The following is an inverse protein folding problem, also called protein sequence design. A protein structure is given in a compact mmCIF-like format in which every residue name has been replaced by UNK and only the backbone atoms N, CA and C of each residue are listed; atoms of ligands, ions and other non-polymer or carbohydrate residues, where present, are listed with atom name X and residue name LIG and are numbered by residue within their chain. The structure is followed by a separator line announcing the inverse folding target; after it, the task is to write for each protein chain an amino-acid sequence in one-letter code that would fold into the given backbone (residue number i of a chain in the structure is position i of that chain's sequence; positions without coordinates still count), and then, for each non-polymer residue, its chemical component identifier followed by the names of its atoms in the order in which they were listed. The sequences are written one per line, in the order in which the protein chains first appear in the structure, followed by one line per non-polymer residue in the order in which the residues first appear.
data_IF_457541836957
#
_entry.id   IF_457541836957
#
_cell.length_a   1.000
_cell.length_b   1.000
_cell.length_c   1.000
_cell.angle_alpha   90.00
_cell.angle_beta   90.00
_cell.angle_gamma   90.00
#
_symmetry.space_group_name_H-M   'P 1'
#
loop_
_entity.id
_entity.type
_entity.pdbx_description
1 polymer ?
#
# COMPACT_ATOMS: atom_id res chain seq x y z
N UNK A 1 22.17 -0.13 35.04
CA UNK A 1 20.88 0.71 35.11
C UNK A 1 20.38 1.57 34.27
N UNK A 2 19.74 1.16 33.14
CA UNK A 2 19.40 1.99 32.16
C UNK A 2 18.35 2.91 32.44
N UNK A 3 18.95 4.10 31.78
CA UNK A 3 18.08 5.54 32.89
C UNK A 3 16.52 5.28 32.07
N UNK A 4 15.07 5.36 32.52
CA UNK A 4 13.97 4.99 31.87
C UNK A 4 13.70 7.08 31.99
N UNK A 5 13.23 6.68 30.69
CA UNK A 5 12.52 8.45 30.44
C UNK A 5 13.18 9.39 29.57
N UNK A 6 12.33 9.09 28.15
CA UNK A 6 11.45 9.56 27.49
C UNK A 6 10.49 9.49 26.38
N UNK A 7 9.82 9.70 26.09
CA UNK A 7 8.53 8.99 25.98
C UNK A 7 9.10 8.19 24.56
N UNK A 8 8.50 6.93 24.62
CA UNK A 8 8.34 6.09 23.35
C UNK A 8 7.39 6.87 22.26
N UNK A 9 7.88 7.63 21.39
CA UNK A 9 8.06 8.54 20.36
C UNK A 9 8.04 6.51 19.10
N UNK A 10 6.46 6.77 19.26
CA UNK A 10 5.75 6.08 17.79
C UNK A 10 6.93 5.59 16.75
N UNK A 11 7.34 4.37 16.73
CA UNK A 11 8.36 4.19 15.99
C UNK A 11 7.34 3.74 14.58
N UNK A 12 7.08 5.14 14.24
CA UNK A 12 5.78 5.26 13.69
C UNK A 12 5.73 5.19 12.21
N UNK A 13 4.28 5.97 11.84
CA UNK A 13 3.76 6.75 10.34
C UNK A 13 5.20 7.50 9.83
N UNK A 14 5.93 8.00 10.77
CA UNK A 14 6.95 8.82 10.14
C UNK A 14 8.33 8.14 8.71
N UNK A 15 8.48 7.09 9.80
CA UNK A 15 9.38 6.06 9.19
C UNK A 15 8.88 5.52 8.18
N UNK A 16 7.30 5.46 7.95
CA UNK A 16 6.77 4.61 6.88
C UNK A 16 6.78 5.67 5.50
N UNK A 17 6.77 7.19 6.09
CA UNK A 17 6.34 7.94 4.85
C UNK A 17 8.11 8.25 4.74
N UNK A 18 8.91 8.09 5.74
CA UNK A 18 10.14 8.40 5.04
C UNK A 18 11.05 7.66 4.08
N UNK A 19 10.14 6.08 4.45
CA UNK A 19 10.36 4.82 3.43
C UNK A 19 10.24 5.19 1.99
N UNK A 20 9.05 5.52 2.09
CA UNK A 20 8.32 5.61 0.87
C UNK A 20 9.25 7.24 0.34
N UNK A 21 9.44 8.12 0.61
CA UNK A 21 9.72 9.44 0.34
C UNK A 21 11.13 9.23 -0.15
N UNK A 22 12.15 8.37 0.60
CA UNK A 22 13.45 7.85 -0.15
C UNK A 22 13.36 7.05 -1.05
N UNK A 23 12.62 6.07 -1.68
CA UNK A 23 11.98 5.61 -2.51
C UNK A 23 11.55 6.36 -3.93
N UNK A 24 11.02 7.86 -3.89
CA UNK A 24 10.92 8.58 -4.70
C UNK A 24 8.78 8.73 -4.41
N UNK A 25 8.40 7.79 -3.31
CA UNK A 25 6.72 7.85 -3.78
C UNK A 25 6.54 9.09 -2.63
N UNK A 26 5.82 9.42 -2.88
CA UNK A 26 5.33 11.05 -2.21
C UNK A 26 3.66 10.03 -1.42
N UNK A 27 3.02 10.97 -0.52
CA UNK A 27 1.76 10.18 -0.25
C UNK A 27 0.76 11.06 -1.01
N UNK A 28 0.82 12.00 -1.59
CA UNK A 28 0.21 13.09 -2.66
C UNK A 28 -0.07 11.78 -4.08
N UNK A 29 1.02 11.43 -4.41
CA UNK A 29 1.09 10.31 -5.45
C UNK A 29 0.33 9.25 -5.72
N UNK A 30 0.14 8.38 -4.33
CA UNK A 30 -1.06 7.70 -3.87
C UNK A 30 -2.72 8.00 -3.76
N UNK A 31 -2.51 9.27 -3.20
CA UNK A 31 -3.65 10.05 -3.36
C UNK A 31 -4.44 10.09 -4.39
N UNK A 32 -3.45 10.82 -5.41
CA UNK A 32 -3.68 10.61 -7.14
C UNK A 32 -4.60 9.37 -7.71
N UNK A 33 -4.06 8.41 -7.21
CA UNK A 33 -4.10 6.99 -7.53
C UNK A 33 -6.06 6.52 -7.08
N UNK A 34 -5.91 6.90 -6.00
CA UNK A 34 -7.30 6.81 -5.18
C UNK A 34 -7.93 8.04 -5.87
N UNK A 35 -7.99 8.95 -5.87
CA UNK A 35 -8.92 10.02 -6.44
C UNK A 35 -9.32 9.56 -7.81
N UNK A 36 -8.54 9.36 -8.68
CA UNK A 36 -8.92 8.01 -10.19
C UNK A 36 -9.56 7.28 -10.00
N UNK A 37 -9.44 6.43 -9.15
CA UNK A 37 -10.33 4.77 -9.08
C UNK A 37 -11.91 5.31 -8.40
N UNK A 38 -11.69 6.35 -7.14
CA UNK A 38 -13.04 6.94 -6.56
C UNK A 38 -13.59 7.47 -7.38
N UNK A 39 -13.43 8.65 -7.78
CA UNK A 39 -14.17 9.84 -8.50
C UNK A 39 -15.27 9.50 -9.77
N UNK A 40 -14.95 8.80 -9.87
CA UNK A 40 -15.78 7.77 -11.05
C UNK A 40 -17.26 7.14 -10.00
N UNK A 41 -17.19 6.82 -8.72
CA UNK A 41 -18.26 6.71 -8.28
C UNK A 41 -18.63 7.83 -7.60
N UNK A 42 -18.07 8.75 -6.41
CA UNK A 42 -18.23 9.93 -5.78
C UNK A 42 -17.74 11.24 -6.10
N UNK A 43 -18.71 11.80 -7.06
CA UNK A 43 -18.04 12.87 -7.64
C UNK A 43 -17.48 14.02 -6.51
N UNK A 44 -18.32 13.63 -5.19
CA UNK A 44 -18.24 15.26 -4.49
C UNK A 44 -16.65 14.76 -3.40
N UNK A 45 -15.82 13.69 -4.26
CA UNK A 45 -14.76 13.52 -3.46
C UNK A 45 -13.99 14.22 -3.45
N UNK A 46 -13.31 14.39 -2.44
CA UNK A 46 -11.80 15.57 -2.43
C UNK A 46 -10.76 15.05 -2.50
N UNK A 47 -9.93 15.85 -2.78
CA UNK A 47 -8.22 15.13 -2.82
C UNK A 47 -7.87 15.50 -0.74
N UNK A 48 -8.63 15.67 -0.02
CA UNK A 48 -8.32 15.89 1.29
C UNK A 48 -8.81 14.24 1.58
N UNK A 49 -9.84 13.73 1.44
CA UNK A 49 -10.44 13.02 1.98
C UNK A 49 -9.48 11.46 1.43
N UNK A 50 -8.97 11.70 -0.14
CA UNK A 50 -7.73 10.66 -0.71
C UNK A 50 -6.68 10.36 0.24
N UNK A 51 -6.12 11.80 0.64
CA UNK A 51 -4.79 11.88 1.27
C UNK A 51 -5.31 11.21 2.79
N UNK A 52 -6.32 11.68 4.05
CA UNK A 52 -6.82 10.95 4.90
C UNK A 52 -6.86 9.74 4.61
N UNK A 53 -7.40 9.08 3.50
CA UNK A 53 -7.49 8.15 3.87
C UNK A 53 -6.19 7.24 3.46
N UNK A 54 -4.85 7.33 2.77
CA UNK A 54 -3.81 6.79 2.64
C UNK A 54 -3.50 7.34 4.05
N UNK A 55 -3.20 7.78 4.65
CA UNK A 55 -2.89 8.25 5.81
C UNK A 55 -3.13 7.46 6.95
N UNK A 56 -4.52 7.09 6.95
CA UNK A 56 -5.17 6.21 8.03
C UNK A 56 -4.56 4.76 7.52
N UNK A 57 -4.13 4.44 6.14
CA UNK A 57 -3.83 2.55 6.24
C UNK A 57 -2.39 3.46 6.70
N UNK A 58 -1.20 3.89 6.40
CA UNK A 58 -0.09 3.96 6.47
C UNK A 58 -0.02 3.98 7.99
N UNK A 59 -1.17 4.42 8.90
CA UNK A 59 -1.00 4.55 10.38
C UNK A 59 -1.23 3.04 11.02
N UNK A 60 -1.27 1.92 9.86
CA UNK A 60 -1.73 0.54 10.62
C UNK A 60 0.00 0.06 10.76
N UNK A 61 0.54 -0.62 11.90
CA UNK A 61 1.39 -1.31 12.43
C UNK A 61 1.73 -2.02 11.07
N UNK A 62 0.35 -3.39 10.72
CA UNK A 62 0.60 -3.96 9.60
C UNK A 62 1.42 -3.84 8.22
N UNK A 63 0.71 -2.74 8.10
CA UNK A 63 1.17 -1.91 7.29
C UNK A 63 2.65 -1.16 7.07
N UNK A 64 2.76 -0.60 7.89
CA UNK A 64 4.28 -0.24 8.48
C UNK A 64 5.41 -1.30 8.24
N UNK A 65 4.91 -2.74 8.95
CA UNK A 65 6.23 -3.87 9.25
C UNK A 65 5.59 -4.30 7.26
N UNK A 66 4.69 -4.16 6.65
CA UNK A 66 5.13 -5.15 5.09
C UNK A 66 5.51 -3.88 4.76
N UNK A 67 6.06 -2.81 4.52
CA UNK A 67 6.55 -1.76 3.77
C UNK A 67 8.07 -1.66 4.10
N UNK A 68 8.12 -2.39 5.50
CA UNK A 68 9.75 -1.91 5.86
C UNK A 68 10.59 -3.20 5.52
N UNK A 69 9.35 -4.35 5.38
CA UNK A 69 10.17 -5.68 4.62
C UNK A 69 10.40 -5.88 3.63
N UNK A 70 9.23 -5.29 2.19
CA UNK A 70 9.50 -5.20 0.98
C UNK A 70 10.51 -4.12 0.50
N UNK A 71 10.37 -2.90 1.01
CA UNK A 71 11.43 -2.18 0.74
C UNK A 71 13.39 -2.76 1.14
N UNK A 72 13.33 -3.27 2.62
CA UNK A 72 14.20 -3.44 2.52
C UNK A 72 14.90 -4.89 1.98
N UNK A 73 13.99 -5.81 0.91
CA UNK A 73 14.48 -6.43 0.11
C UNK A 73 14.86 -5.64 -1.67
N UNK A 74 13.99 -5.20 -2.05
CA UNK A 74 14.34 -4.05 -3.07
C UNK A 74 15.35 -3.12 -2.72
N UNK A 75 16.34 -2.82 -1.34
CA UNK A 75 17.17 -1.86 -1.27
C UNK A 75 18.62 -3.59 -1.19
N UNK A 76 18.00 -4.91 -0.72
CA UNK A 76 19.14 -5.27 -0.78
C UNK A 76 19.44 -6.06 -2.47
N UNK A 77 18.66 -6.33 -2.73
CA UNK A 77 18.63 -6.54 -4.41
C UNK A 77 19.49 -5.23 -4.97
N UNK A 78 18.91 -4.32 -4.91
CA UNK A 78 19.52 -3.16 -5.37
C UNK A 78 21.37 -3.06 -5.24
N UNK A 79 21.23 -3.58 -4.04
CA UNK A 79 23.02 -3.79 -3.49
C UNK A 79 23.96 -4.97 -3.68
N UNK A 80 23.08 -5.97 -4.42
CA UNK A 80 23.59 -7.38 -4.95
C UNK A 80 23.70 -8.07 -3.14
N UNK A 81 23.09 -8.11 -2.52
CA UNK A 81 23.14 -8.81 -0.97
C UNK A 81 22.82 -9.54 -0.56
N UNK A 82 21.35 -9.97 -1.92
CA UNK A 82 20.68 -11.48 -1.85
C UNK A 82 21.35 -12.56 -1.96
N UNK A 83 21.16 -13.72 -1.43
CA UNK A 83 21.34 -14.95 -2.24
C UNK A 83 21.03 -15.44 -3.51
N UNK A 84 21.95 -16.17 -3.96
CA UNK A 84 21.43 -16.83 -5.36
C UNK A 84 20.38 -18.24 -5.00
N UNK A 85 19.27 -18.31 -5.80
CA UNK A 85 19.02 -17.88 -7.14
C UNK A 85 18.12 -16.25 -6.64
N UNK A 86 17.57 -16.35 -5.35
CA UNK A 86 17.02 -15.11 -5.78
C UNK A 86 17.27 -13.70 -5.83
N UNK A 87 18.80 -13.11 -5.97
CA UNK A 87 19.11 -11.98 -6.01
C UNK A 87 18.22 -11.84 -7.80
N UNK A 88 19.00 -12.72 -8.65
CA UNK A 88 18.80 -12.83 -10.35
C UNK A 88 17.28 -12.64 -10.26
N UNK A 89 16.35 -13.92 -9.59
CA UNK A 89 14.94 -13.51 -9.44
C UNK A 89 14.49 -11.97 -9.40
N UNK A 90 15.26 -11.13 -8.48
CA UNK A 90 15.28 -9.99 -8.13
C UNK A 90 15.26 -8.98 -9.20
N UNK A 91 16.51 -9.05 -9.66
CA UNK A 91 17.01 -7.75 -11.20
C UNK A 91 16.55 -8.42 -11.95
N UNK A 92 15.92 -9.87 -12.06
CA UNK A 92 15.44 -9.99 -13.23
C UNK A 92 13.68 -9.37 -13.46
N UNK A 93 13.07 -9.42 -12.35
CA UNK A 93 11.79 -8.78 -11.94
C UNK A 93 10.60 -9.93 -12.75
N UNK A 94 10.86 -11.45 -12.19
CA UNK A 94 10.49 -12.34 -12.63
C UNK A 94 9.51 -12.60 -12.23
N UNK A 95 8.44 -12.69 -13.67
CA UNK A 95 6.89 -12.30 -13.80
C UNK A 95 6.21 -13.44 -12.88
N UNK A 96 7.24 -14.51 -12.22
CA UNK A 96 6.45 -16.12 -11.48
C UNK A 96 7.06 -15.87 -10.52
N UNK A 97 7.33 -14.61 -9.86
CA UNK A 97 8.00 -14.50 -8.59
C UNK A 97 6.62 -13.63 -7.88
N UNK A 98 5.89 -14.24 -7.23
CA UNK A 98 4.31 -13.67 -6.65
C UNK A 98 4.68 -13.36 -5.13
N UNK A 99 5.93 -12.98 -4.53
CA UNK A 99 5.52 -12.81 -2.87
C UNK A 99 5.73 -11.46 -2.75
N UNK A 100 6.06 -10.73 -3.71
CA UNK A 100 5.59 -9.07 -3.63
C UNK A 100 3.99 -8.79 -3.41
N UNK A 101 3.46 -9.46 -4.33
CA UNK A 101 1.63 -9.49 -4.32
C UNK A 101 1.22 -10.04 -3.27
N UNK A 102 1.60 -11.33 -2.74
CA UNK A 102 0.97 -11.87 -1.54
C UNK A 102 1.73 -11.06 -0.25
N UNK A 103 2.56 -10.42 -0.42
CA UNK A 103 2.91 -9.71 0.94
C UNK A 103 2.10 -8.28 0.87
N UNK A 104 1.68 -7.52 -0.90
CA UNK A 104 1.00 -6.69 -0.47
C UNK A 104 -0.27 -6.73 -0.59
N UNK A 105 -1.19 -8.13 -0.93
CA UNK A 105 -2.39 -8.20 -0.30
C UNK A 105 -2.52 -8.23 1.07
N UNK A 106 -1.18 -8.85 1.92
CA UNK A 106 -1.79 -8.30 3.66
C UNK A 106 -1.88 -6.71 3.92
N UNK A 107 -1.48 -5.67 3.23
CA UNK A 107 -2.06 -4.33 3.03
C UNK A 107 -3.71 -4.40 2.51
N UNK A 108 -3.91 -4.88 1.41
CA UNK A 108 -5.56 -5.25 0.75
C UNK A 108 -6.30 -5.30 2.08
N UNK A 109 -6.03 -6.76 2.89
CA UNK A 109 -6.86 -6.97 3.85
C UNK A 109 -7.02 -6.05 5.04
N UNK A 110 -6.78 -4.83 5.18
CA UNK A 110 -6.54 -4.52 6.69
C UNK A 110 -7.80 -3.61 6.51
N UNK A 111 -8.76 -3.37 4.94
CA UNK A 111 -9.88 -2.01 4.98
C UNK A 111 -11.10 -3.70 4.55
N UNK A 112 -10.36 -5.29 4.52
CA UNK A 112 -11.64 -6.02 4.00
C UNK A 112 -11.03 -6.23 2.40
N UNK A 113 -12.09 -7.23 1.63
CA UNK A 113 -11.71 -7.69 1.11
C UNK A 113 -12.05 -7.02 -0.83
N UNK A 114 -12.98 -6.04 -0.10
CA UNK A 114 -12.99 -4.99 -1.22
C UNK A 114 -12.00 -4.26 -2.24
N UNK A 115 -11.00 -4.18 -1.57
CA UNK A 115 -9.16 -3.83 -2.06
C UNK A 115 -8.73 -4.92 -3.28
N UNK A 116 -9.17 -5.72 -2.95
CA UNK A 116 -9.05 -6.90 -3.22
C UNK A 116 -8.68 -6.54 -5.17
N UNK A 117 -9.72 -6.64 -5.89
CA UNK A 117 -10.50 -5.65 -6.86
C UNK A 117 -9.23 -4.83 -7.83
N UNK A 118 -9.04 -3.64 -7.02
CA UNK A 118 -8.89 -2.39 -6.41
C UNK A 118 -7.06 -2.66 -7.20
N UNK A 119 -6.31 -3.27 -6.45
CA UNK A 119 -5.30 -4.05 -6.14
C UNK A 119 -4.68 -4.83 -7.78
N UNK A 120 -5.64 -5.46 -7.99
CA UNK A 120 -5.35 -6.36 -9.02
C UNK A 120 -5.28 -5.13 -10.35
N UNK A 121 -6.07 -4.76 -10.64
CA UNK A 121 -6.06 -3.83 -11.18
C UNK A 121 -5.00 -2.54 -11.45
N UNK A 122 -4.79 -2.39 -10.17
CA UNK A 122 -3.76 -0.91 -10.24
C UNK A 122 -2.37 -2.10 -10.97
N UNK A 123 -2.46 -3.25 -10.13
CA UNK A 123 -1.46 -3.98 -10.03
C UNK A 123 -0.97 -3.96 -12.11
N UNK A 124 -2.29 -4.64 -12.37
CA UNK A 124 -1.91 -4.98 -14.11
C UNK A 124 -1.92 -3.61 -14.82
N UNK A 125 -2.57 -2.67 -14.49
CA UNK A 125 -2.74 -1.00 -15.36
C UNK A 125 -0.97 -0.20 -15.18
N UNK A 126 -0.55 -0.27 -13.53
CA UNK A 126 0.50 0.36 -13.33
C UNK A 126 0.02 1.89 -13.22
N UNK A 127 -0.98 2.23 -12.77
CA UNK A 127 -1.29 3.42 -12.66
C UNK A 127 -0.16 4.53 -11.72
N UNK A 128 -0.22 5.65 -12.54
CA UNK A 128 0.47 6.74 -12.02
C UNK A 128 1.90 6.19 -11.39
N UNK A 129 2.30 6.71 -9.88
CA UNK A 129 3.32 6.13 -9.24
C UNK A 129 4.11 5.18 -9.76
N UNK A 130 2.96 3.88 -9.82
CA UNK A 130 3.14 2.56 -10.10
C UNK A 130 4.28 2.42 -11.27
N UNK A 131 3.71 2.87 -12.31
CA UNK A 131 4.25 2.83 -13.65
C UNK A 131 5.32 3.40 -13.56
N UNK A 132 5.31 4.82 -13.07
CA UNK A 132 6.98 5.22 -13.12
C UNK A 132 7.81 4.42 -11.93
N UNK A 133 7.51 3.90 -11.16
CA UNK A 133 7.93 2.74 -10.43
C UNK A 133 8.82 1.73 -11.08
N UNK A 134 8.11 0.80 -11.94
CA UNK A 134 7.88 -0.12 -12.69
C UNK A 134 8.85 0.02 -13.90
N UNK A 135 9.46 1.49 -14.25
CA UNK A 135 9.81 1.67 -15.44
C UNK A 135 10.89 2.70 -15.16
N UNK A 136 11.37 2.36 -13.71
CA UNK A 136 12.95 3.09 -13.09
C UNK A 136 14.14 2.75 -13.26
N UNK A 137 14.84 3.22 -14.49
CA UNK A 137 16.20 2.42 -14.67
C UNK A 137 17.09 2.74 -13.42
N UNK A 138 17.93 1.16 -12.98
CA UNK A 138 18.96 1.51 -12.33
C UNK A 138 18.02 1.41 -10.79
N UNK A 139 17.10 1.38 -10.40
CA UNK A 139 16.47 0.77 -9.18
C UNK A 139 15.64 -0.49 -8.93
N UNK A 140 15.51 -1.47 -7.74
CA UNK A 140 14.67 -2.16 -8.02
C UNK A 140 13.61 -2.21 -7.20
N UNK A 141 12.28 -2.60 -8.02
CA UNK A 141 10.75 -2.24 -7.10
C UNK A 141 10.08 -2.85 -6.94
N UNK A 142 10.44 -4.25 -7.31
CA UNK A 142 10.06 -5.26 -7.41
C UNK A 142 9.03 -5.54 -6.33
N UNK A 143 9.18 -5.18 -5.03
CA UNK A 143 8.06 -5.22 -4.05
C UNK A 143 7.07 -3.72 -3.89
N UNK A 144 7.97 -2.72 -4.11
CA UNK A 144 7.48 -1.11 -3.70
C UNK A 144 6.66 -0.59 -4.66
N UNK A 145 6.43 -1.32 -5.93
CA UNK A 145 5.21 -0.94 -6.67
C UNK A 145 3.80 -1.81 -6.25
N UNK A 146 3.91 -2.76 -5.78
CA UNK A 146 2.66 -3.81 -5.35
C UNK A 146 2.49 -2.98 -3.99
N UNK A 147 3.25 -2.81 -2.84
CA UNK A 147 2.95 -2.14 -1.63
C UNK A 147 2.02 -1.01 -2.17
N UNK A 148 2.51 0.06 -2.93
CA UNK A 148 1.94 1.20 -3.20
C UNK A 148 0.60 0.71 -4.17
N UNK A 149 0.12 0.21 -4.59
CA UNK A 149 -1.01 -0.46 -5.33
C UNK A 149 -1.48 -0.79 -3.65
N UNK A 150 -1.14 -2.09 -3.29
CA UNK A 150 -1.38 -2.05 -1.97
C UNK A 150 -2.30 -0.90 -1.09
N UNK A 151 -1.36 -0.14 -0.62
CA UNK A 151 -1.55 0.68 0.25
C UNK A 151 -2.62 1.88 -0.87
N UNK A 152 -3.09 1.88 -2.17
CA UNK A 152 -3.81 2.78 -2.74
C UNK A 152 -5.60 2.05 -2.98
N UNK A 153 -5.47 0.79 -3.21
CA UNK A 153 -6.63 0.02 -3.02
C UNK A 153 -7.03 -0.36 -1.77
N UNK A 154 -6.36 -0.34 -0.36
CA UNK A 154 -6.70 -0.21 1.12
C UNK A 154 -6.95 1.17 0.89
N UNK A 155 -6.84 2.09 0.74
CA UNK A 155 -7.10 3.39 1.08
C UNK A 155 -8.81 3.90 0.15
N UNK A 156 -8.85 2.94 -0.97
CA UNK A 156 -9.94 3.34 -2.00
C UNK A 156 -11.01 2.68 -1.26
N UNK A 157 -10.64 0.94 -0.28
CA UNK A 157 -12.06 0.51 -0.13
C UNK A 157 -12.37 1.34 0.92
N UNK A 158 -11.60 1.87 1.79
CA UNK A 158 -11.92 2.56 2.97
C UNK A 158 -12.96 3.84 2.70
N UNK A 159 -12.60 4.42 1.60
CA UNK A 159 -13.38 5.39 0.89
C UNK A 159 -14.75 4.74 0.88
N UNK A 160 -14.78 3.95 0.27
CA UNK A 160 -16.32 2.92 -0.22
C UNK A 160 -16.93 2.43 1.20
N UNK A 161 -16.20 2.08 2.05
CA UNK A 161 -16.84 1.79 3.21
C UNK A 161 -17.57 2.89 3.90
N UNK A 162 -16.94 4.33 3.80
CA UNK A 162 -17.23 5.86 4.46
C UNK A 162 -18.49 6.12 3.37
N UNK A 163 -18.41 6.14 2.45
CA UNK A 163 -19.56 6.54 1.05
C UNK A 163 -21.02 6.10 0.99
N UNK A 164 -21.58 6.24 1.96
CA UNK A 164 -22.78 4.98 1.84
C UNK A 164 -23.57 4.72 0.70
N UNK A 165 -23.42 3.19 0.25
CA UNK A 165 -24.85 2.59 -1.21
C UNK A 165 -25.00 1.35 -0.13
N UNK A 166 -24.49 1.15 0.84
CA UNK A 166 -24.97 -0.40 1.42
C UNK A 166 -26.70 -0.36 1.57
N UNK A 167 -27.16 -1.09 0.75
CA UNK A 167 -28.78 -0.92 1.36
C UNK A 167 -28.44 -1.85 2.95
N UNK A 168 -29.28 -0.76 3.93
CA UNK A 168 -29.62 -1.34 5.14
C UNK A 168 -30.28 -2.50 4.76
N UNK A 169 -30.05 -3.29 5.46
CA UNK A 169 -31.60 -4.68 5.28
C UNK A 169 -31.87 -4.80 6.55
N UNK A 170 -33.05 -5.12 6.76
CA UNK A 170 -33.96 -5.29 7.68
C UNK A 170 -33.57 -6.52 8.08
N UNK A 171 -33.39 -6.11 9.93
CA UNK A 171 -33.03 -6.97 10.83
C UNK A 171 -34.17 -7.62 11.63
N UNK A 172 -34.84 -8.87 11.65
CA UNK A 172 -35.77 -9.31 12.32
C UNK A 172 -34.93 -9.86 13.75
N UNK A 173 -35.50 -8.16 14.61
CA UNK A 173 -35.45 -8.91 16.20
C UNK A 173 -36.60 -9.81 16.23
N UNK A 174 -36.62 -10.63 16.73
CA UNK A 174 -37.66 -11.64 17.93
C UNK A 174 -37.16 -12.93 17.47
N UNK A 175 -37.14 -13.49 18.22
CA UNK A 175 -37.18 -15.10 18.55
C UNK A 175 -38.70 -15.86 18.14
N UNK A 176 -39.26 -17.05 17.44
CA UNK A 176 -40.65 -17.35 17.00
C UNK A 176 -41.49 -17.26 18.13
#
# INVERSE_FOLDING_TARGET
MVPCGKGIDHMSYQMATELLERRGVTLSSIAEIVYILQSKYYQDLTEEECMSSVKSVLGKREVQYTLMTGVALDELAEKGMLPQPLQAVMEADESLYGADETLALGITGVYGMIGLTSFGYLDKVKLGVIGRLNDEPGRIHVFLDDLVAGIAAAASARIAHRHEGAKVYPHVTGTP
#
